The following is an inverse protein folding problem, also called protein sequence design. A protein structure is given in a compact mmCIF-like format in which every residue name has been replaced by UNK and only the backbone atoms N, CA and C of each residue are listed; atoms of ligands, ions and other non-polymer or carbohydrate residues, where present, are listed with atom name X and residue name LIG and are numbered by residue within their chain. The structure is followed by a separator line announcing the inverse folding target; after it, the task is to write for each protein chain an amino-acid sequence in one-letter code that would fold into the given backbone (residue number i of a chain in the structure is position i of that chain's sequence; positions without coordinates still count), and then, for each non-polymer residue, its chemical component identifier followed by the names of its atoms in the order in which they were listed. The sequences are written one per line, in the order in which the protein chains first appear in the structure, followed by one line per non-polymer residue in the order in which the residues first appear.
data_IF_917223123501
#
_entry.id   IF_917223123501
#
_cell.length_a   1.000
_cell.length_b   1.000
_cell.length_c   1.000
_cell.angle_alpha   90.00
_cell.angle_beta   90.00
_cell.angle_gamma   90.00
#
_symmetry.space_group_name_H-M   'P 1'
#
loop_
_entity.id
_entity.type
_entity.pdbx_description
1 polymer ?
#
# COMPACT_ATOMS: atom_id res chain seq x y z
N UNK A 1 22.36 9.65 27.90
CA UNK A 1 22.53 8.60 26.98
C UNK A 1 23.42 7.14 27.93
N UNK A 2 22.70 6.15 27.63
CA UNK A 2 22.76 5.32 28.49
C UNK A 2 23.99 4.52 28.61
N UNK A 3 24.53 3.74 29.13
CA UNK A 3 25.98 3.05 29.17
C UNK A 3 26.19 2.21 27.85
N UNK A 4 24.86 1.26 27.51
CA UNK A 4 25.02 0.14 27.00
C UNK A 4 24.60 1.05 25.36
N UNK A 5 23.92 2.22 25.45
CA UNK A 5 24.01 3.00 24.25
C UNK A 5 25.73 3.69 23.34
N UNK A 6 26.83 3.71 24.40
CA UNK A 6 27.30 4.26 23.84
C UNK A 6 28.57 2.84 23.78
N UNK A 7 28.43 1.99 24.46
CA UNK A 7 28.97 0.63 23.95
C UNK A 7 28.45 0.29 22.66
N UNK A 8 27.39 0.36 22.41
CA UNK A 8 26.91 -0.21 20.88
C UNK A 8 27.36 0.68 19.99
N UNK A 9 27.22 2.11 19.76
CA UNK A 9 28.17 2.29 19.18
C UNK A 9 29.43 2.55 18.78
N UNK A 10 30.23 1.92 20.33
CA UNK A 10 31.98 1.66 19.81
C UNK A 10 31.73 0.35 19.23
N UNK A 11 30.92 -0.38 19.24
CA UNK A 11 30.90 -1.64 18.75
C UNK A 11 30.68 -1.98 16.98
N UNK A 12 29.33 -1.08 17.09
CA UNK A 12 29.51 -0.56 15.41
C UNK A 12 30.61 0.11 15.03
N UNK A 13 31.01 1.03 15.33
CA UNK A 13 32.38 1.54 14.69
C UNK A 13 33.32 0.55 14.74
N UNK A 14 34.12 -0.15 15.81
CA UNK A 14 34.87 -1.43 16.13
C UNK A 14 34.58 -2.24 14.82
N UNK A 15 32.98 -2.69 14.15
CA UNK A 15 32.86 -3.43 13.24
C UNK A 15 33.05 -2.93 11.99
N UNK A 16 32.71 -1.73 11.88
CA UNK A 16 33.41 -1.07 10.37
C UNK A 16 34.52 -1.07 9.89
N UNK A 17 35.21 -1.42 10.79
CA UNK A 17 36.66 -0.80 11.12
C UNK A 17 37.28 -2.38 10.46
N UNK A 18 37.69 -2.49 8.91
CA UNK A 18 38.45 -3.29 8.40
C UNK A 18 39.90 -4.01 8.73
N UNK A 19 40.46 -2.96 9.34
CA UNK A 19 41.89 -3.39 10.25
C UNK A 19 41.89 -4.12 11.34
N UNK A 20 40.48 -4.28 11.89
CA UNK A 20 40.76 -5.57 13.51
C UNK A 20 39.11 -6.10 13.08
N UNK A 21 39.69 -7.58 12.12
CA UNK A 21 38.33 -8.20 12.65
C UNK A 21 37.65 -8.84 13.69
N UNK A 22 38.20 -8.98 14.56
CA UNK A 22 38.42 -9.76 16.15
C UNK A 22 37.89 -8.55 17.16
N UNK A 23 38.04 -6.99 17.00
CA UNK A 23 38.19 -5.91 18.18
C UNK A 23 36.57 -5.92 18.24
N UNK A 24 35.79 -5.80 17.54
CA UNK A 24 34.23 -5.85 18.02
C UNK A 24 33.47 -7.22 18.46
N UNK A 25 34.39 -8.00 18.47
CA UNK A 25 33.66 -9.18 19.58
C UNK A 25 34.34 -9.86 20.36
N UNK A 26 35.64 -9.08 20.89
CA UNK A 26 36.48 -8.60 21.51
C UNK A 26 36.09 -7.37 22.99
N UNK A 27 35.26 -6.69 22.01
CA UNK A 27 34.77 -5.49 23.00
C UNK A 27 33.65 -5.87 23.07
N UNK A 28 32.65 -6.30 22.60
CA UNK A 28 31.35 -7.02 23.08
C UNK A 28 31.61 -7.80 24.22
N UNK A 29 32.19 -9.09 24.68
CA UNK A 29 32.69 -9.93 25.14
C UNK A 29 33.12 -8.97 26.59
N UNK A 30 34.46 -7.86 26.60
CA UNK A 30 34.63 -7.22 27.86
C UNK A 30 33.66 -6.67 28.51
N UNK A 31 33.46 -5.77 27.46
CA UNK A 31 32.34 -4.88 27.92
C UNK A 31 30.58 -5.39 28.49
N UNK A 32 30.65 -6.95 28.24
CA UNK A 32 29.52 -7.78 28.62
C UNK A 32 28.45 -6.83 27.99
N UNK A 33 28.41 -6.24 26.48
CA UNK A 33 27.34 -5.54 25.97
C UNK A 33 26.28 -6.65 25.39
N UNK A 34 24.75 -6.40 26.10
CA UNK A 34 23.95 -7.16 25.75
C UNK A 34 23.54 -7.52 24.77
N UNK A 35 22.64 -8.85 24.44
CA UNK A 35 22.55 -9.18 23.07
C UNK A 35 21.98 -8.54 21.97
N UNK A 36 20.75 -8.12 22.75
CA UNK A 36 19.66 -6.86 21.93
C UNK A 36 20.70 -5.80 21.43
N UNK A 37 21.06 -4.85 22.27
CA UNK A 37 22.30 -4.14 21.44
C UNK A 37 22.99 -4.51 19.95
N UNK A 38 24.04 -5.89 20.36
CA UNK A 38 24.71 -6.55 19.41
C UNK A 38 23.54 -6.50 18.22
N UNK A 39 22.50 -7.58 18.58
CA UNK A 39 21.93 -7.64 17.32
C UNK A 39 20.82 -6.37 16.65
N UNK A 40 20.45 -5.39 17.25
CA UNK A 40 20.46 -4.22 16.62
C UNK A 40 21.61 -3.43 16.16
N UNK A 41 22.44 -3.50 16.59
CA UNK A 41 23.61 -3.08 15.41
C UNK A 41 23.96 -3.92 14.12
N UNK A 42 24.02 -5.36 14.82
CA UNK A 42 24.12 -6.22 13.67
C UNK A 42 23.20 -5.77 12.35
N UNK A 43 22.00 -5.41 12.56
CA UNK A 43 20.55 -5.20 11.48
C UNK A 43 20.91 -3.91 11.05
N UNK A 44 21.48 -2.78 11.99
CA UNK A 44 22.02 -1.41 11.48
C UNK A 44 22.98 -1.54 10.79
N UNK A 45 24.20 -2.29 10.93
CA UNK A 45 25.05 -2.44 10.07
C UNK A 45 25.02 -3.30 8.73
N UNK A 46 24.17 -4.09 8.56
CA UNK A 46 23.43 -4.82 7.51
C UNK A 46 22.76 -3.44 6.71
N UNK A 47 22.21 -3.18 6.92
CA UNK A 47 21.10 -1.94 6.72
C UNK A 47 22.43 -0.68 5.56
N UNK A 48 23.26 0.17 6.59
CA UNK A 48 24.29 0.89 5.59
C UNK A 48 25.06 0.08 4.59
N UNK A 49 25.28 -1.57 4.62
CA UNK A 49 25.32 -2.33 3.65
C UNK A 49 24.60 -2.41 2.13
N UNK A 50 23.48 -2.09 2.41
CA UNK A 50 22.32 -2.50 1.60
C UNK A 50 22.38 -3.77 1.20
N UNK A 51 22.21 -4.78 2.78
CA UNK A 51 22.01 -5.83 2.81
C UNK A 51 20.93 -6.72 3.75
N UNK A 52 19.65 -6.26 2.86
CA UNK A 52 18.43 -5.40 3.95
C UNK A 52 17.89 -7.06 4.34
N UNK A 53 18.00 -7.95 3.74
CA UNK A 53 17.42 -9.35 3.82
C UNK A 53 18.20 -10.16 5.14
N UNK A 54 19.63 -9.87 5.50
CA UNK A 54 20.33 -10.01 6.98
C UNK A 54 19.85 -8.66 7.63
N UNK A 55 19.35 -7.87 7.28
CA UNK A 55 19.27 -6.57 7.88
C UNK A 55 18.10 -6.73 8.84
N UNK A 56 17.07 -7.48 8.45
CA UNK A 56 15.83 -7.55 8.42
C UNK A 56 15.63 -8.74 9.39
N UNK A 57 16.26 -9.72 9.17
CA UNK A 57 16.29 -11.05 10.20
C UNK A 57 17.08 -10.52 11.37
N UNK A 58 17.62 -9.92 11.36
CA UNK A 58 18.35 -9.34 12.92
C UNK A 58 17.56 -8.12 13.36
N UNK A 59 16.95 -7.03 12.78
CA UNK A 59 16.01 -5.94 13.15
C UNK A 59 14.37 -6.55 13.72
N UNK A 60 14.04 -7.55 13.50
CA UNK A 60 12.89 -8.45 13.56
C UNK A 60 13.22 -8.90 14.91
N UNK A 61 14.06 -9.48 15.13
CA UNK A 61 14.30 -10.29 16.34
C UNK A 61 13.17 -9.38 18.03
N UNK A 62 12.16 -10.31 18.14
CA UNK A 62 11.51 -9.81 19.55
C UNK A 62 12.55 -9.14 20.48
N UNK A 63 13.32 -9.55 20.93
CA UNK A 63 13.94 -9.07 22.07
C UNK A 63 14.52 -7.43 21.40
N UNK A 64 14.72 -6.81 20.74
CA UNK A 64 14.86 -5.85 20.67
C UNK A 64 14.05 -5.03 20.70
N UNK A 65 14.45 -3.63 21.18
CA UNK A 65 13.40 -2.54 21.76
C UNK A 65 13.54 -1.46 20.30
N UNK A 66 12.66 -1.17 18.91
CA UNK A 66 12.73 -0.83 17.48
C UNK A 66 12.79 0.48 18.03
N UNK A 67 14.08 1.61 17.74
CA UNK A 67 14.41 2.85 18.23
C UNK A 67 14.28 3.83 16.91
N UNK A 68 14.43 2.85 15.76
CA UNK A 68 13.90 4.27 14.52
C UNK A 68 12.71 3.36 13.98
N UNK A 69 11.69 2.61 14.26
CA UNK A 69 11.10 1.60 13.18
C UNK A 69 10.58 2.50 12.04
N UNK A 70 10.15 3.79 12.17
CA UNK A 70 9.13 4.32 10.77
C UNK A 70 10.48 5.02 9.82
N UNK A 71 11.81 5.16 9.95
CA UNK A 71 12.81 5.40 9.21
C UNK A 71 13.57 3.84 8.57
N UNK A 72 13.67 3.07 9.18
CA UNK A 72 13.81 1.65 8.96
C UNK A 72 13.28 1.06 7.82
N UNK A 73 11.65 1.23 8.24
CA UNK A 73 10.66 1.10 7.38
C UNK A 73 10.58 1.91 6.04
N UNK A 74 10.87 2.95 6.21
CA UNK A 74 10.65 3.84 4.95
C UNK A 74 11.75 3.31 4.02
N UNK A 75 13.40 3.31 4.80
CA UNK A 75 14.08 2.82 3.73
C UNK A 75 14.05 1.44 2.78
N UNK A 76 13.25 0.96 3.43
CA UNK A 76 13.05 -0.60 2.96
C UNK A 76 12.00 -0.45 1.83
N UNK A 77 10.87 1.07 1.78
CA UNK A 77 10.37 1.20 1.08
C UNK A 77 10.34 1.62 -0.35
N UNK A 78 11.93 2.26 -0.48
CA UNK A 78 12.66 2.47 -1.38
C UNK A 78 12.93 2.23 -2.85
N UNK A 79 12.37 2.52 -3.70
CA UNK A 79 11.93 1.72 -5.20
C UNK A 79 13.61 1.40 -5.88
N UNK A 80 14.30 2.45 -5.29
CA UNK A 80 16.01 3.57 -5.97
C UNK A 80 17.24 2.14 -5.73
N UNK A 81 16.97 1.82 -4.37
CA UNK A 81 17.18 0.46 -3.57
C UNK A 81 17.87 -0.40 -4.32
N UNK A 82 19.07 -1.01 -4.47
CA UNK A 82 19.70 -2.05 -5.18
C UNK A 82 18.80 -2.84 -4.42
N UNK A 83 18.50 -4.41 -4.97
CA UNK A 83 17.33 -5.92 -4.45
C UNK A 83 16.29 -5.05 -3.54
N UNK A 84 15.70 -4.22 -4.01
CA UNK A 84 14.84 -3.60 -3.40
C UNK A 84 13.17 -4.71 -3.36
N UNK A 85 12.73 -4.80 -2.35
CA UNK A 85 12.01 -6.02 -2.08
C UNK A 85 10.80 -6.11 -1.41
N UNK A 86 9.51 -6.13 -2.06
CA UNK A 86 8.19 -5.57 -1.20
C UNK A 86 8.36 -6.41 -0.02
N UNK A 87 8.52 -8.10 -0.27
CA UNK A 87 8.31 -9.03 0.95
C UNK A 87 9.24 -8.44 2.10
N UNK A 88 10.63 -8.27 1.92
CA UNK A 88 10.93 -7.87 3.24
C UNK A 88 10.38 -6.34 3.97
N UNK A 89 9.64 -5.64 3.49
CA UNK A 89 9.11 -4.68 3.75
C UNK A 89 7.74 -5.18 4.78
N UNK A 90 6.94 -5.41 4.00
CA UNK A 90 5.93 -6.96 4.62
C UNK A 90 6.40 -7.41 6.29
N UNK A 91 7.23 -8.38 5.60
CA UNK A 91 7.90 -8.77 7.01
C UNK A 91 8.27 -7.76 7.98
N UNK A 92 8.92 -6.79 7.43
CA UNK A 92 9.09 -6.06 8.74
C UNK A 92 8.32 -5.60 9.62
N UNK A 93 7.21 -4.80 8.57
CA UNK A 93 5.90 -4.07 9.26
C UNK A 93 5.24 -5.18 9.98
N UNK A 94 5.17 -6.39 9.93
CA UNK A 94 4.06 -7.29 10.33
C UNK A 94 4.70 -7.59 11.61
N UNK A 95 6.42 -7.70 11.65
CA UNK A 95 6.92 -8.19 12.84
C UNK A 95 6.98 -6.87 14.05
N UNK A 96 7.26 -5.44 13.40
CA UNK A 96 7.28 -4.63 14.31
C UNK A 96 6.75 -3.77 14.56
N UNK A 97 5.24 -3.78 13.96
CA UNK A 97 4.46 -2.56 13.42
C UNK A 97 5.09 -1.48 13.85
N UNK A 98 5.44 -0.86 12.71
CA UNK A 98 6.20 0.50 13.35
C UNK A 98 4.72 1.14 13.26
N UNK A 99 4.70 2.73 13.61
CA UNK A 99 4.00 3.49 14.31
C UNK A 99 2.80 3.99 12.89
N UNK A 100 3.72 4.57 12.00
CA UNK A 100 3.64 4.94 10.71
C UNK A 100 2.77 6.82 11.23
N UNK A 101 4.33 6.93 11.92
CA UNK A 101 4.26 8.32 12.51
C UNK A 101 3.40 10.07 11.37
N UNK A 102 4.82 9.38 10.46
CA UNK A 102 4.32 10.53 9.65
C UNK A 102 3.77 10.19 8.19
N UNK A 103 2.90 10.78 7.46
CA UNK A 103 2.64 10.93 6.44
C UNK A 103 3.65 10.08 5.34
N UNK A 104 4.67 10.73 5.26
CA UNK A 104 5.85 10.52 4.60
C UNK A 104 6.29 8.69 4.25
N UNK A 105 6.23 8.35 5.30
CA UNK A 105 5.96 7.01 5.96
C UNK A 105 4.74 5.86 5.50
N UNK A 106 3.68 6.63 5.98
CA UNK A 106 2.46 6.07 5.78
C UNK A 106 2.42 5.97 4.36
N UNK A 107 2.37 6.71 3.38
CA UNK A 107 2.43 7.13 2.02
C UNK A 107 3.04 6.31 1.10
N UNK A 108 4.31 6.12 1.52
CA UNK A 108 5.35 5.25 1.17
C UNK A 108 5.21 3.62 1.40
N UNK A 109 4.50 3.14 2.69
CA UNK A 109 4.51 1.41 3.05
C UNK A 109 2.87 1.49 2.42
N UNK A 110 2.14 2.33 2.10
CA UNK A 110 0.63 2.25 1.74
C UNK A 110 0.98 1.94 0.35
N UNK A 111 1.82 2.52 -0.51
CA UNK A 111 1.64 2.50 -2.29
C UNK A 111 2.78 0.72 -2.27
N UNK A 112 3.59 0.30 -1.06
CA UNK A 112 4.23 -1.16 -1.12
C UNK A 112 3.11 -2.24 -0.91
N UNK A 113 1.84 -1.71 0.15
CA UNK A 113 0.94 -2.33 0.33
C UNK A 113 -0.38 -2.79 -1.15
N UNK A 114 -0.25 -1.55 -1.82
CA UNK A 114 -1.47 -1.39 -3.06
C UNK A 114 -0.69 -2.18 -4.00
N UNK A 115 0.83 -2.60 -4.31
CA UNK A 115 1.50 -3.18 -5.32
C UNK A 115 1.58 -4.52 -5.20
N UNK A 116 1.23 -4.72 -3.49
CA UNK A 116 1.28 -6.43 -3.05
C UNK A 116 -0.25 -7.23 -3.43
N UNK A 117 -1.34 -6.22 -2.68
CA UNK A 117 -3.05 -6.62 -3.23
C UNK A 117 -3.92 -4.92 -2.86
N UNK A 118 -4.89 -4.86 -3.91
CA UNK A 118 -5.42 -3.98 -3.72
C UNK A 118 -6.83 -4.31 -2.65
N UNK A 119 -6.85 -5.52 -2.76
CA UNK A 119 -7.78 -6.30 -1.64
C UNK A 119 -7.17 -5.75 0.00
N UNK A 120 -6.24 -6.42 0.09
CA UNK A 120 -5.24 -6.07 1.51
C UNK A 120 -4.97 -4.25 1.66
N UNK A 121 -4.68 -3.68 0.85
CA UNK A 121 -4.87 -2.41 1.12
C UNK A 121 -5.89 -1.42 1.40
N UNK A 122 -6.97 -2.18 0.74
CA UNK A 122 -8.33 -1.86 1.11
C UNK A 122 -8.46 -2.11 2.74
N UNK A 123 -8.34 -3.01 2.94
CA UNK A 123 -8.91 -3.67 4.39
C UNK A 123 -7.87 -3.06 5.41
N UNK A 124 -6.79 -2.14 5.29
CA UNK A 124 -6.03 -1.59 5.71
C UNK A 124 -6.32 0.01 5.79
N UNK A 125 -7.56 0.49 4.79
CA UNK A 125 -7.75 1.44 4.88
C UNK A 125 -9.04 2.11 5.97
N UNK A 126 -9.62 0.77 6.06
CA UNK A 126 -11.07 0.51 7.16
C UNK A 126 -10.16 0.52 8.66
N UNK A 127 -8.99 0.50 8.65
CA UNK A 127 -8.41 0.38 10.58
C UNK A 127 -8.13 1.52 10.92
N UNK A 128 -8.05 3.01 9.63
CA UNK A 128 -8.06 4.10 10.46
C UNK A 128 -9.52 5.36 10.37
N UNK A 129 -9.39 6.20 11.65
CA UNK A 129 -10.10 7.37 10.95
C UNK A 129 -10.70 7.60 9.75
N UNK A 130 -12.15 8.37 9.86
CA UNK A 130 -12.60 8.68 8.21
C UNK A 130 -11.59 9.70 7.34
N UNK A 131 -10.43 10.64 8.21
CA UNK A 131 -9.96 11.54 7.68
C UNK A 131 -8.83 10.45 6.83
N UNK A 132 -8.35 9.51 7.44
CA UNK A 132 -6.96 9.12 6.80
C UNK A 132 -7.21 7.75 6.47
N UNK A 133 -8.80 6.91 6.43
CA UNK A 133 -9.46 5.70 5.51
C UNK A 133 -9.42 6.66 4.19
N UNK A 134 -10.16 7.69 4.01
CA UNK A 134 -10.21 8.31 2.53
C UNK A 134 -8.98 9.05 1.79
N UNK A 135 -8.36 9.54 2.96
CA UNK A 135 -6.75 9.97 1.75
C UNK A 135 -6.17 8.09 1.67
N UNK A 136 -6.03 7.15 1.92
CA UNK A 136 -5.76 5.77 1.51
C UNK A 136 -6.57 5.20 0.69
N UNK A 137 -8.33 5.37 0.61
CA UNK A 137 -8.67 5.08 -0.46
C UNK A 137 -8.43 5.68 -1.60
N UNK A 138 -8.46 6.96 -1.68
CA UNK A 138 -7.94 7.96 -2.85
C UNK A 138 -6.70 7.28 -3.34
N UNK A 139 -5.62 7.28 -2.25
CA UNK A 139 -4.15 7.05 -3.04
C UNK A 139 -4.70 5.74 -3.76
N UNK A 140 -5.29 4.56 -3.27
CA UNK A 140 -5.44 3.61 -3.70
C UNK A 140 -6.29 3.57 -5.10
N UNK A 141 -7.04 4.30 -5.52
CA UNK A 141 -7.66 4.56 -6.76
C UNK A 141 -6.78 5.22 -7.85
N UNK A 142 -5.79 6.08 -7.08
CA UNK A 142 -5.20 6.94 -7.96
C UNK A 142 -3.87 5.70 -8.31
N UNK A 143 -3.81 4.87 -7.24
CA UNK A 143 -2.40 3.75 -7.50
C UNK A 143 -2.93 2.51 -8.90
N UNK A 144 -4.08 2.20 -8.75
CA UNK A 144 -4.75 1.31 -9.91
C UNK A 144 -4.46 1.88 -11.39
N UNK A 145 -5.48 3.77 -11.35
CA UNK A 145 -5.40 4.43 -12.29
C UNK A 145 -3.92 4.97 -13.30
N UNK A 146 -3.11 4.69 -12.26
CA UNK A 146 -1.35 5.41 -12.65
C UNK A 146 -0.64 4.02 -12.89
N UNK A 147 -0.95 2.54 -12.79
CA UNK A 147 -0.02 1.87 -12.77
C UNK A 147 -0.10 1.52 -14.09
N UNK A 148 0.87 0.96 -15.13
CA UNK A 148 0.78 0.87 -16.13
C UNK A 148 0.01 0.58 -17.07
N UNK A 149 -0.13 0.62 -18.51
CA UNK A 149 -1.00 0.30 -19.43
C UNK A 149 -0.84 -1.18 -19.47
N UNK A 150 -1.75 -2.12 -19.41
CA UNK A 150 -1.89 -3.78 -19.90
C UNK A 150 -2.55 -4.32 -18.97
N UNK A 151 -2.28 -6.00 -18.81
CA UNK A 151 -3.30 -6.92 -17.80
C UNK A 151 -2.94 -6.47 -16.61
N UNK A 152 -2.11 -6.01 -15.70
CA UNK A 152 -1.92 -5.64 -14.78
C UNK A 152 -2.76 -4.75 -14.40
N UNK A 153 -2.87 -3.53 -14.70
CA UNK A 153 -3.66 -2.09 -14.91
C UNK A 153 -5.30 -2.89 -15.11
N UNK A 154 -5.59 -3.77 -15.94
CA UNK A 154 -7.15 -4.52 -15.94
C UNK A 154 -7.41 -5.19 -14.98
N UNK A 155 -6.73 -5.68 -14.64
CA UNK A 155 -6.53 -7.20 -13.09
C UNK A 155 -7.08 -6.48 -11.88
N UNK A 156 -6.34 -4.99 -11.72
CA UNK A 156 -6.27 -4.28 -10.20
C UNK A 156 -7.15 -3.54 -10.37
N UNK A 157 -8.03 -2.96 -11.71
CA UNK A 157 -8.59 -2.30 -12.30
C UNK A 157 -10.43 -2.92 -11.40
N UNK A 158 -10.73 -4.40 -12.40
CA UNK A 158 -11.57 -5.21 -11.80
C UNK A 158 -11.44 -5.50 -10.41
N UNK A 159 -10.39 -5.74 -9.94
CA UNK A 159 -10.59 -6.11 -8.18
C UNK A 159 -11.05 -4.66 -7.52
N UNK A 160 -10.46 -3.40 -8.09
CA UNK A 160 -11.42 -2.23 -7.38
C UNK A 160 -12.46 -2.04 -7.41
N UNK A 161 -13.27 -2.21 -8.79
CA UNK A 161 -14.59 -2.38 -8.80
C UNK A 161 -15.16 -3.67 -8.38
N UNK A 162 -14.31 -5.11 -8.09
CA UNK A 162 -14.99 -5.46 -6.70
C UNK A 162 -15.35 -5.48 -5.23
N UNK A 163 -14.06 -4.55 -4.75
CA UNK A 163 -14.07 -4.51 -3.60
C UNK A 163 -15.87 -3.94 -2.88
N UNK A 164 -15.88 -4.74 -1.41
CA UNK A 164 -17.37 -3.97 -1.07
C UNK A 164 -17.25 -3.14 0.10
N UNK A 165 -17.24 -2.12 -0.50
CA UNK A 165 -17.44 -0.42 -0.46
C UNK A 165 -19.20 -0.18 0.44
N UNK A 166 -18.45 0.23 1.42
CA UNK A 166 -19.84 1.10 1.81
C UNK A 166 -20.17 2.32 1.87
N UNK A 167 -21.78 2.97 1.45
CA UNK A 167 -21.97 4.01 0.86
C UNK A 167 -21.12 4.99 1.44
N UNK A 168 -20.45 5.20 2.05
CA UNK A 168 -19.81 6.27 2.29
C UNK A 168 -18.63 6.04 1.24
N UNK A 169 -17.80 4.99 1.75
CA UNK A 169 -16.61 4.59 0.60
C UNK A 169 -17.25 4.95 -0.63
N UNK A 170 -18.53 4.29 -1.52
CA UNK A 170 -18.89 4.57 -2.61
C UNK A 170 -18.96 6.45 -3.18
N UNK A 171 -19.37 6.70 -2.02
CA UNK A 171 -19.34 8.39 -2.27
C UNK A 171 -17.78 9.09 -2.29
N UNK A 172 -17.09 8.23 -1.91
CA UNK A 172 -15.64 8.90 -1.94
C UNK A 172 -14.99 8.04 -2.68
N UNK A 173 -15.41 7.21 -3.57
CA UNK A 173 -14.97 6.44 -4.83
C UNK A 173 -15.09 7.67 -6.21
N UNK A 174 -16.34 7.64 -5.85
CA UNK A 174 -17.31 8.46 -6.97
C UNK A 174 -16.68 10.29 -7.29
N UNK A 175 -16.15 10.70 -5.49
CA UNK A 175 -15.50 12.21 -5.76
C UNK A 175 -14.62 12.05 -6.33
N UNK A 176 -13.44 11.07 -5.94
CA UNK A 176 -12.20 11.15 -6.57
C UNK A 176 -12.31 10.69 -7.92
N UNK A 177 -12.98 9.81 -8.26
CA UNK A 177 -12.59 9.48 -9.73
C UNK A 177 -13.60 11.01 -11.38
N UNK A 178 -14.22 11.97 -9.91
CA UNK A 178 -15.39 12.80 -11.24
C UNK A 178 -15.02 13.68 -10.54
N UNK A 179 -14.30 14.36 -9.18
CA UNK A 179 -14.15 15.84 -9.24
C UNK A 179 -13.02 15.91 -8.41
N UNK A 180 -12.36 14.94 -7.93
CA UNK A 180 -10.90 15.00 -7.28
C UNK A 180 -9.80 14.82 -8.05
N UNK A 181 -8.95 14.07 -7.59
CA UNK A 181 -7.16 14.68 -8.15
C UNK A 181 -7.46 13.03 -8.81
N UNK A 182 -7.80 12.10 -9.01
CA UNK A 182 -8.03 10.89 -10.27
C UNK A 182 -9.18 10.97 -10.99
N UNK A 183 -9.89 12.44 -11.11
CA UNK A 183 -10.91 12.54 -12.65
C UNK A 183 -10.33 12.90 -13.94
N UNK A 184 -8.77 13.31 -13.70
CA UNK A 184 -7.79 13.91 -14.71
C UNK A 184 -7.07 12.01 -15.47
N UNK A 185 -7.28 11.16 -14.87
CA UNK A 185 -6.45 9.77 -14.94
C UNK A 185 -6.99 9.34 -16.24
N UNK A 186 -6.33 8.54 -17.05
CA UNK A 186 -7.28 7.60 -18.15
C UNK A 186 -8.23 6.26 -17.69
N UNK A 187 -9.08 6.02 -17.95
CA UNK A 187 -10.41 5.07 -17.64
C UNK A 187 -10.99 5.83 -16.34
N UNK A 188 -10.79 6.94 -15.44
CA UNK A 188 -11.62 7.22 -14.70
C UNK A 188 -13.44 6.97 -14.39
N UNK A 189 -13.75 7.61 -15.32
CA UNK A 189 -15.02 7.65 -15.95
C UNK A 189 -15.62 6.20 -16.16
N UNK A 190 -14.94 5.54 -16.92
CA UNK A 190 -15.07 3.83 -17.42
C UNK A 190 -15.29 3.22 -16.30
N UNK A 191 -14.24 3.42 -15.03
CA UNK A 191 -14.07 2.75 -13.68
C UNK A 191 -15.77 3.24 -13.20
N UNK A 192 -15.77 4.16 -12.95
CA UNK A 192 -17.05 4.87 -12.28
C UNK A 192 -18.45 4.26 -12.61
N UNK A 193 -18.74 3.94 -13.94
CA UNK A 193 -19.32 3.23 -14.87
C UNK A 193 -19.27 1.66 -14.73
N UNK A 194 -18.75 1.37 -14.75
CA UNK A 194 -18.29 -0.11 -13.99
C UNK A 194 -18.32 -0.88 -12.94
N UNK A 195 -18.37 0.31 -11.58
CA UNK A 195 -18.39 -0.07 -10.52
C UNK A 195 -20.32 0.30 -10.18
N UNK A 196 -21.07 1.18 -11.06
CA UNK A 196 -22.57 1.49 -10.47
C UNK A 196 -23.17 0.28 -11.42
N UNK A 197 -22.70 -0.01 -12.75
CA UNK A 197 -23.04 -1.00 -13.35
C UNK A 197 -23.46 -2.61 -12.46
N UNK A 198 -22.08 -2.59 -11.99
CA UNK A 198 -21.37 -4.22 -10.82
C UNK A 198 -22.55 -4.18 -9.52
N UNK A 199 -22.95 -2.55 -9.26
CA UNK A 199 -23.44 -2.63 -7.67
C UNK A 199 -25.08 -2.48 -8.25
N UNK A 200 -25.13 -2.20 -9.34
CA UNK A 200 -27.03 -2.17 -10.35
C UNK A 200 -27.52 -0.88 -9.55
N UNK A 201 -26.36 0.27 -9.27
CA UNK A 201 -27.20 1.59 -9.45
C UNK A 201 -26.82 2.75 -10.74
N UNK A 202 -27.13 2.33 -11.35
CA UNK A 202 -27.19 3.19 -12.76
C UNK A 202 -28.53 4.60 -12.43
N UNK A 203 -29.65 4.57 -11.86
CA UNK A 203 -30.00 5.75 -11.22
C UNK A 203 -29.29 6.95 -10.96
N UNK A 204 -29.74 8.28 -11.44
CA UNK A 204 -29.29 9.27 -10.76
C UNK A 204 -27.76 9.53 -11.24
N UNK A 205 -27.13 9.04 -12.53
CA UNK A 205 -25.97 9.34 -13.46
C UNK A 205 -26.05 10.94 -12.93
N UNK A 206 -24.66 10.86 -12.99
CA UNK A 206 -23.57 12.52 -13.15
C UNK A 206 -23.86 12.95 -14.81
N UNK A 207 -23.83 14.14 -14.98
CA UNK A 207 -24.10 14.42 -16.59
C UNK A 207 -22.79 13.91 -17.29
N UNK A 208 -22.17 14.00 -16.46
CA UNK A 208 -20.61 13.50 -17.28
C UNK A 208 -20.61 12.11 -17.42
N UNK A 209 -21.19 10.82 -16.76
CA UNK A 209 -21.79 9.59 -16.82
C UNK A 209 -22.47 9.34 -18.02
N UNK A 210 -23.51 10.44 -18.25
CA UNK A 210 -24.98 10.06 -19.49
C UNK A 210 -24.43 10.57 -20.44
N UNK A 211 -23.15 11.33 -20.80
CA UNK A 211 -22.65 11.90 -21.88
C UNK A 211 -21.33 10.66 -22.37
N UNK A 212 -20.97 9.68 -21.68
CA UNK A 212 -19.73 8.83 -21.61
C UNK A 212 -20.27 7.86 -23.27
N UNK A 213 -21.36 8.01 -24.08
CA UNK A 213 -21.43 7.44 -24.89
C UNK A 213 -20.95 7.78 -26.07
N UNK A 214 -19.41 6.69 -26.55
CA UNK A 214 -18.38 6.51 -27.36
C UNK A 214 -18.77 5.75 -28.03
N UNK A 215 -17.42 5.84 -29.19
CA UNK A 215 -17.40 4.58 -30.67
C UNK A 215 -17.85 3.41 -29.63
N UNK A 216 -18.84 2.48 -30.44
CA UNK A 216 -18.74 1.17 -30.68
C UNK A 216 -17.43 0.21 -30.70
N UNK A 217 -17.28 -0.12 -29.53
CA UNK A 217 -16.23 -1.55 -29.38
C UNK A 217 -16.98 -2.60 -29.66
N UNK A 218 -16.56 -3.72 -30.83
CA UNK A 218 -17.28 -5.38 -31.40
C UNK A 218 -18.76 -4.45 -31.04
N UNK A 219 -19.63 -3.31 -31.14
CA UNK A 219 -20.61 -3.26 -31.19
C UNK A 219 -21.35 -2.95 -30.46
N UNK A 220 -20.26 -2.53 -28.77
CA UNK A 220 -20.93 -2.49 -27.44
C UNK A 220 -20.78 -0.83 -26.94
N UNK A 221 -21.35 0.04 -26.46
CA UNK A 221 -20.80 0.96 -26.04
C UNK A 221 -21.47 1.21 -24.69
N UNK A 222 -21.35 2.38 -23.67
CA UNK A 222 -21.99 2.59 -22.40
C UNK A 222 -23.50 2.67 -22.82
N UNK A 223 -23.91 3.18 -23.20
CA UNK A 223 -25.20 2.98 -24.05
C UNK A 223 -25.79 2.02 -24.31
N UNK A 224 -25.88 1.22 -24.99
CA UNK A 224 -26.23 -0.48 -25.27
C UNK A 224 -25.67 -0.89 -23.81
N UNK A 225 -24.87 -0.93 -23.03
CA UNK A 225 -24.88 -1.74 -21.64
C UNK A 225 -25.85 -1.11 -21.04
N UNK A 226 -26.17 -0.06 -21.01
CA UNK A 226 -27.13 0.75 -19.98
C UNK A 226 -28.65 0.45 -20.41
N UNK A 227 -28.82 0.47 -21.58
CA UNK A 227 -30.09 -0.36 -22.52
C UNK A 227 -30.31 -1.53 -21.75
N UNK A 228 -29.15 -2.38 -22.18
CA UNK A 228 -29.44 -4.29 -21.84
C UNK A 228 -30.00 -4.28 -20.02
N UNK A 229 -29.26 -3.34 -19.28
CA UNK A 229 -29.55 -3.68 -17.83
C UNK A 229 -30.71 -2.98 -17.25
N UNK A 230 -30.85 -2.11 -17.83
CA UNK A 230 -32.46 -1.43 -17.68
C UNK A 230 -33.64 -2.35 -17.65
N UNK A 231 -33.41 -2.77 -18.96
CA UNK A 231 -34.29 -3.67 -19.21
C UNK A 231 -34.59 -5.00 -18.85
N UNK A 232 -33.11 -5.63 -18.06
CA UNK A 232 -33.59 -7.01 -17.54
C UNK A 232 -33.91 -6.86 -15.98
N UNK A 233 -33.69 -5.02 -15.36
CA UNK A 233 -34.00 -4.83 -14.14
C UNK A 233 -35.80 -4.77 -14.43
N UNK A 234 -36.47 -4.50 -15.68
CA UNK A 234 -37.42 -3.80 -15.44
C UNK A 234 -38.44 -5.05 -16.00
N UNK A 235 -37.96 -6.61 -16.37
CA UNK A 235 -38.73 -7.97 -16.61
C UNK A 235 -38.38 -8.51 -15.68
N UNK A 236 -37.52 -8.19 -14.90
CA UNK A 236 -37.52 -8.97 -12.85
C UNK A 236 -38.28 -8.93 -12.08
N UNK A 237 -38.92 -6.56 -12.04
CA UNK A 237 -39.93 -6.48 -11.40
C UNK A 237 -41.07 -6.70 -11.63
N UNK A 238 -41.40 -6.75 -12.98
CA UNK A 238 -43.13 -7.19 -13.67
C UNK A 238 -43.27 -8.90 -13.45
N UNK A 239 -41.85 -9.46 -13.33
CA UNK A 239 -42.32 -11.05 -12.75
C UNK A 239 -42.45 -11.47 -11.70
N UNK A 240 -42.40 -10.72 -10.59
CA UNK A 240 -43.03 -10.87 -9.07
C UNK A 240 -44.23 -10.80 -8.45
N UNK A 241 -45.35 -10.25 -9.52
CA UNK A 241 -46.65 -10.03 -9.10
C UNK A 241 -47.37 -11.50 -9.84
N UNK A 242 -47.25 -12.42 -9.85
CA UNK A 242 -48.66 -13.83 -10.21
C UNK A 242 -48.48 -14.58 -8.82
#
# INVERSE_FOLDING_TARGET
MDIEHKQALIYYILKDCRAASDAASQFSRRCHLPEKYRLFIEGLWNLDRLEFKRAVEYLTEPSIIPTFPDEILYVLTLPRLPKHDDSLVMAYYLTVSPPLASEKVQRAFFKTLCRSSITEAFYFTRKNDDTLRRSYLTQLIEFVHTTDAGQLRSSRALELIGLPFDDQEEEWFEDALLHGSAKGLHGSKDTVMMRRLASGKLSGLAQELESLGGEKIDGLNWDVLRQSVTHTQTSHSSGGQA
#
